data_IF_982449502683
#
_entry.id   IF_982449502683
#
_cell.length_a   1.000
_cell.length_b   1.000
_cell.length_c   1.000
_cell.angle_alpha   90.00
_cell.angle_beta   90.00
_cell.angle_gamma   90.00
#
_symmetry.space_group_name_H-M   'P 1'
#
loop_
_entity.id
_entity.type
_entity.pdbx_description
1 polymer ?
#
# COMPACT_ATOMS: atom_id res chain seq x y z
N UNK A 1 23.23 9.63 -14.27
CA UNK A 1 23.36 7.75 -14.86
C UNK A 1 23.24 7.87 -16.59
N UNK A 2 24.11 7.50 -17.45
CA UNK A 2 24.47 6.78 -18.64
C UNK A 2 23.17 5.98 -18.91
N UNK A 3 21.87 6.31 -19.12
CA UNK A 3 21.30 4.84 -19.92
C UNK A 3 21.78 4.60 -21.47
N UNK A 4 22.42 3.49 -21.43
CA UNK A 4 22.41 2.90 -22.62
C UNK A 4 21.82 3.04 -24.05
N UNK A 5 22.06 3.91 -24.31
CA UNK A 5 21.65 4.40 -25.75
C UNK A 5 21.85 2.67 -26.42
N UNK A 6 20.86 1.52 -26.50
CA UNK A 6 21.03 0.19 -27.11
C UNK A 6 20.05 0.70 -28.14
N UNK A 7 20.25 1.48 -28.99
CA UNK A 7 19.84 1.92 -30.50
C UNK A 7 20.65 0.96 -31.44
N UNK A 8 20.77 -0.29 -31.47
CA UNK A 8 21.39 -1.24 -32.41
C UNK A 8 20.94 -1.44 -33.75
N UNK A 9 19.94 -0.88 -34.22
CA UNK A 9 18.98 -0.87 -35.35
C UNK A 9 18.54 -2.24 -35.49
N UNK A 10 18.07 -3.19 -33.82
CA UNK A 10 17.66 -4.35 -33.82
C UNK A 10 15.95 -4.54 -33.78
N UNK A 11 15.11 -4.79 -34.75
CA UNK A 11 13.96 -4.72 -34.69
C UNK A 11 13.38 -5.73 -33.49
N UNK A 12 12.68 -5.79 -32.81
CA UNK A 12 12.25 -6.52 -32.09
C UNK A 12 10.10 -6.80 -31.81
N UNK A 13 9.60 -7.65 -31.45
CA UNK A 13 7.83 -7.55 -31.32
C UNK A 13 7.90 -6.61 -30.36
N UNK A 14 6.60 -5.81 -30.34
CA UNK A 14 6.06 -5.04 -29.73
C UNK A 14 5.91 -5.52 -28.04
N UNK A 15 5.96 -6.31 -27.88
CA UNK A 15 5.64 -7.60 -26.11
C UNK A 15 7.19 -7.37 -25.66
N UNK A 16 8.33 -7.89 -26.69
CA UNK A 16 9.68 -7.53 -26.39
C UNK A 16 10.01 -6.36 -25.93
N UNK A 17 9.01 -5.33 -26.48
CA UNK A 17 9.82 -4.08 -26.00
C UNK A 17 9.31 -3.55 -24.83
N UNK A 18 8.28 -4.44 -24.90
CA UNK A 18 7.24 -3.69 -23.21
C UNK A 18 8.13 -4.76 -22.36
N UNK A 19 8.51 -6.02 -22.53
CA UNK A 19 9.78 -6.33 -21.69
C UNK A 19 11.15 -5.31 -21.26
N UNK A 20 11.36 -5.06 -22.08
CA UNK A 20 12.73 -4.66 -22.39
C UNK A 20 12.50 -2.91 -21.81
N UNK A 21 11.31 -2.29 -21.26
CA UNK A 21 10.87 -1.76 -20.93
C UNK A 21 10.94 -1.33 -19.68
N UNK A 22 10.24 -2.53 -18.81
CA UNK A 22 9.89 -2.93 -17.44
C UNK A 22 11.47 -3.27 -17.25
N UNK A 23 12.06 -3.51 -17.44
CA UNK A 23 13.61 -3.86 -17.28
C UNK A 23 14.20 -2.64 -16.89
N UNK A 24 14.39 -1.99 -17.91
CA UNK A 24 15.04 -0.54 -18.14
C UNK A 24 14.15 0.56 -16.46
N UNK A 25 13.19 0.06 -16.53
CA UNK A 25 12.27 0.47 -15.52
C UNK A 25 12.66 0.29 -13.77
N UNK A 26 13.38 -1.01 -13.88
CA UNK A 26 14.11 -1.41 -12.57
C UNK A 26 12.73 -2.80 -12.26
N UNK A 27 12.24 -2.98 -12.66
CA UNK A 27 11.38 -4.11 -12.69
C UNK A 27 11.88 -5.99 -12.18
N UNK A 28 11.73 -6.33 -11.46
CA UNK A 28 12.91 -7.49 -10.89
C UNK A 28 11.93 -9.04 -11.26
N UNK A 29 10.69 -8.57 -11.11
CA UNK A 29 9.52 -9.53 -11.21
C UNK A 29 7.91 -9.24 -11.93
N UNK A 30 7.93 -10.05 -12.22
CA UNK A 30 6.04 -10.22 -12.75
C UNK A 30 5.90 -11.49 -12.40
N UNK A 31 4.17 -11.38 -11.80
CA UNK A 31 3.28 -12.00 -11.25
C UNK A 31 2.12 -12.58 -12.24
N UNK A 32 2.39 -13.74 -12.88
CA UNK A 32 1.28 -14.13 -14.28
C UNK A 32 0.83 -15.20 -13.94
N UNK A 33 -0.21 -15.33 -14.51
CA UNK A 33 -1.06 -16.74 -15.12
C UNK A 33 -1.39 -16.41 -16.84
N UNK A 34 0.16 -17.36 -17.06
CA UNK A 34 -0.15 -17.63 -18.83
C UNK A 34 -1.17 -17.75 -19.50
N UNK A 35 -1.21 -17.23 -20.84
CA UNK A 35 -2.69 -17.36 -21.43
C UNK A 35 -1.60 -16.60 -22.95
N UNK A 36 -2.71 -17.11 -23.91
CA UNK A 36 -2.39 -17.18 -25.70
C UNK A 36 -2.37 -15.32 -26.06
N UNK A 37 -3.48 -14.66 -25.30
CA UNK A 37 -3.60 -13.37 -25.59
C UNK A 37 -2.25 -12.40 -25.62
N UNK A 38 -1.24 -12.97 -25.09
CA UNK A 38 -0.16 -12.17 -24.84
C UNK A 38 1.41 -12.61 -24.63
N UNK A 39 1.25 -13.83 -25.82
CA UNK A 39 2.25 -14.71 -26.11
C UNK A 39 4.20 -13.57 -26.36
N UNK A 40 3.88 -13.14 -26.88
CA UNK A 40 5.50 -11.89 -27.24
C UNK A 40 5.79 -11.36 -26.23
N UNK A 41 4.95 -11.13 -25.11
CA UNK A 41 5.42 -10.38 -24.03
C UNK A 41 6.07 -11.68 -23.42
N UNK A 42 5.28 -13.01 -23.22
CA UNK A 42 6.25 -14.07 -22.47
C UNK A 42 7.00 -14.21 -22.77
N UNK A 43 7.31 -14.34 -23.93
CA UNK A 43 8.79 -14.88 -24.86
C UNK A 43 9.67 -14.16 -24.24
N UNK A 44 9.13 -12.77 -24.53
CA UNK A 44 10.22 -11.54 -24.15
C UNK A 44 10.60 -11.57 -22.49
N UNK A 45 9.66 -11.99 -21.74
CA UNK A 45 10.14 -12.55 -20.19
C UNK A 45 10.74 -13.87 -20.03
N UNK A 46 11.18 -14.66 -21.33
CA UNK A 46 11.58 -16.13 -21.24
C UNK A 46 13.29 -15.72 -21.08
N UNK A 47 13.86 -14.65 -22.45
CA UNK A 47 15.00 -13.78 -22.86
C UNK A 47 15.32 -13.06 -21.22
N UNK A 48 14.50 -12.43 -20.19
CA UNK A 48 14.86 -11.25 -20.04
C UNK A 48 15.51 -11.88 -18.53
N UNK A 49 15.79 -10.75 -17.57
CA UNK A 49 16.51 -11.04 -16.13
C UNK A 49 15.13 -10.97 -15.42
N UNK A 50 13.86 -10.58 -15.61
CA UNK A 50 12.78 -10.30 -14.92
C UNK A 50 12.46 -11.95 -14.46
N UNK A 51 12.52 -11.75 -13.05
CA UNK A 51 11.89 -13.22 -12.28
C UNK A 51 10.30 -13.52 -12.74
N UNK A 52 9.66 -14.21 -13.54
CA UNK A 52 8.63 -14.47 -14.13
C UNK A 52 7.87 -15.48 -13.05
N UNK A 53 7.19 -15.30 -11.77
CA UNK A 53 6.16 -15.72 -11.21
C UNK A 53 5.23 -16.05 -11.71
N UNK A 54 5.03 -17.67 -11.95
CA UNK A 54 3.51 -18.37 -12.94
C UNK A 54 2.78 -18.59 -11.74
N UNK A 55 1.60 -18.03 -11.64
CA UNK A 55 0.24 -18.25 -10.65
C UNK A 55 -0.47 -18.95 -11.05
N UNK A 56 -1.62 -19.25 -10.22
CA UNK A 56 -2.93 -20.47 -10.40
C UNK A 56 -4.36 -20.01 -10.66
N UNK A 57 -4.41 -18.68 -10.01
CA UNK A 57 -5.52 -17.56 -10.02
C UNK A 57 -4.77 -16.67 -10.63
N UNK A 58 -5.49 -15.85 -10.89
CA UNK A 58 -4.70 -14.69 -11.21
C UNK A 58 -5.45 -13.36 -10.10
N UNK A 59 -6.23 -13.59 -9.96
CA UNK A 59 -6.30 -12.71 -7.79
C UNK A 59 -5.32 -12.66 -7.49
N UNK A 60 -4.81 -13.96 -6.83
CA UNK A 60 -3.97 -14.30 -6.52
C UNK A 60 -2.15 -13.42 -7.28
N UNK A 61 -1.87 -14.19 -8.13
CA UNK A 61 -1.33 -12.69 -8.95
C UNK A 61 -0.79 -11.58 -8.75
N UNK A 62 -2.18 -11.44 -8.48
CA UNK A 62 -2.32 -9.62 -9.07
C UNK A 62 -2.53 -9.19 -7.46
N UNK A 63 -2.77 -10.11 -6.66
CA UNK A 63 -2.63 -9.64 -5.26
C UNK A 63 -1.50 -9.55 -4.63
N UNK A 64 -0.29 -10.67 -5.19
CA UNK A 64 1.20 -10.56 -4.87
C UNK A 64 2.07 -9.25 -5.28
N UNK A 65 1.74 -8.46 -6.99
CA UNK A 65 1.64 -7.66 -7.51
C UNK A 65 1.22 -6.69 -6.48
N UNK A 66 0.22 -6.52 -6.08
CA UNK A 66 -0.11 -5.30 -4.72
C UNK A 66 0.71 -5.12 -4.03
N UNK A 67 1.14 -6.64 -3.20
CA UNK A 67 1.76 -6.94 -2.07
C UNK A 67 3.39 -5.90 -2.15
N UNK A 68 4.04 -6.40 -3.39
CA UNK A 68 4.73 -5.99 -4.05
C UNK A 68 5.04 -4.44 -4.32
N UNK A 69 4.00 -3.42 -4.68
CA UNK A 69 4.08 -2.61 -4.59
C UNK A 69 4.09 -1.62 -3.50
N UNK A 70 3.37 -2.36 -1.98
CA UNK A 70 3.52 -1.91 -0.84
C UNK A 70 5.03 -1.69 -0.23
N UNK A 71 5.82 -2.83 -0.30
CA UNK A 71 6.95 -2.79 -0.06
C UNK A 71 8.25 -1.72 -0.88
N UNK A 72 7.93 -1.75 -2.09
CA UNK A 72 8.93 -1.01 -2.94
C UNK A 72 8.30 0.58 -3.43
N UNK A 73 7.17 0.75 -3.21
CA UNK A 73 6.72 2.15 -3.19
C UNK A 73 7.04 2.23 -4.85
N UNK A 74 7.33 1.22 -5.76
CA UNK A 74 7.49 1.35 -7.24
C UNK A 74 6.11 0.08 -7.62
N UNK A 75 5.95 0.69 -9.02
CA UNK A 75 4.84 -0.07 -9.47
C UNK A 75 4.80 -1.67 -8.95
N UNK A 76 4.18 -2.63 -8.58
CA UNK A 76 4.15 -4.01 -8.70
C UNK A 76 3.64 -4.27 -9.97
N UNK A 77 3.96 -5.49 -10.48
CA UNK A 77 3.50 -5.71 -12.37
C UNK A 77 2.65 -7.46 -11.98
N UNK A 78 1.17 -7.15 -13.01
CA UNK A 78 0.78 -8.04 -12.82
C UNK A 78 0.40 -8.61 -14.64
N UNK A 79 0.25 -9.86 -14.84
CA UNK A 79 0.08 -10.00 -16.46
C UNK A 79 -1.21 -11.08 -16.45
N UNK A 80 -2.31 -10.97 -17.20
CA UNK A 80 -3.32 -12.27 -17.26
C UNK A 80 -3.76 -12.04 -18.72
N UNK A 81 -4.91 -12.86 -19.00
CA UNK A 81 -5.18 -13.24 -20.02
C UNK A 81 -6.36 -12.32 -20.16
N UNK A 82 -7.09 -12.40 -21.54
CA UNK A 82 -8.38 -11.55 -21.75
C UNK A 82 -9.87 -11.58 -20.68
N UNK A 83 -11.00 -11.71 -20.79
CA UNK A 83 -12.01 -12.09 -20.47
C UNK A 83 -12.04 -12.80 -19.37
N UNK A 84 -11.98 -13.93 -19.04
CA UNK A 84 -11.83 -14.56 -17.64
C UNK A 84 -10.85 -14.68 -16.57
N UNK A 85 -9.34 -14.03 -17.30
CA UNK A 85 -8.13 -13.77 -16.85
C UNK A 85 -8.50 -12.08 -15.69
N UNK A 86 -8.83 -11.22 -16.84
CA UNK A 86 -9.18 -9.62 -16.12
C UNK A 86 -10.46 -10.01 -15.17
N UNK A 87 -11.71 -10.49 -15.24
CA UNK A 87 -12.28 -10.72 -14.07
C UNK A 87 -11.71 -11.38 -13.03
N UNK A 88 -10.88 -11.96 -13.15
CA UNK A 88 -10.12 -13.07 -11.83
C UNK A 88 -9.12 -11.60 -11.16
N UNK A 89 -8.89 -10.78 -12.11
CA UNK A 89 -7.56 -9.55 -10.94
C UNK A 89 -8.67 -9.16 -11.16
N UNK A 90 -9.56 -8.72 -10.93
CA UNK A 90 -10.42 -6.90 -10.32
C UNK A 90 -10.22 -7.18 -9.22
N UNK A 91 -10.29 -8.07 -7.90
CA UNK A 91 -10.50 -8.20 -6.68
C UNK A 91 -9.46 -7.41 -6.33
N UNK A 92 -8.36 -7.45 -7.02
CA UNK A 92 -6.81 -7.30 -6.42
C UNK A 92 -6.21 -5.66 -6.77
N UNK A 93 -7.08 -4.99 -7.76
CA UNK A 93 -7.03 -3.42 -8.49
C UNK A 93 -7.88 -3.31 -7.38
N UNK A 94 -9.53 -3.67 -7.01
CA UNK A 94 -10.35 -3.02 -6.07
C UNK A 94 -9.38 -2.64 -4.21
N UNK A 95 -8.09 -3.38 -4.02
CA UNK A 95 -7.48 -3.31 -3.10
C UNK A 95 -6.33 -2.64 -3.29
N UNK A 96 -5.81 -2.31 -4.54
CA UNK A 96 -4.56 -1.22 -4.66
C UNK A 96 -5.13 -0.12 -5.04
N UNK A 97 -6.21 0.20 -5.13
CA UNK A 97 -7.29 1.53 -5.37
C UNK A 97 -7.39 2.34 -3.72
N UNK A 98 -8.01 0.83 -2.95
CA UNK A 98 -8.54 1.29 -1.68
C UNK A 98 -6.95 1.59 -0.85
N UNK A 99 -6.17 1.11 -1.08
CA UNK A 99 -4.83 0.84 -0.19
C UNK A 99 -4.05 2.09 -0.99
N UNK A 100 -4.38 2.69 -1.98
CA UNK A 100 -3.23 3.65 -2.77
C UNK A 100 -1.79 2.84 -2.83
N UNK A 101 -1.79 1.73 -3.53
CA UNK A 101 -0.98 1.08 -4.04
C UNK A 101 -0.46 1.37 -5.57
N UNK A 102 0.56 1.66 -5.89
CA UNK A 102 1.21 1.12 -7.13
C UNK A 102 1.21 0.11 -7.77
N UNK A 103 0.91 0.21 -8.63
CA UNK A 103 -0.04 -1.02 -9.60
C UNK A 103 0.15 -0.94 -10.94
N UNK A 104 0.62 -1.97 -12.17
CA UNK A 104 0.13 -1.73 -13.61
C UNK A 104 0.06 -3.63 -13.27
N UNK A 105 -1.48 -3.75 -14.14
CA UNK A 105 -1.88 -4.75 -14.72
C UNK A 105 -1.95 -5.04 -15.97
N UNK A 106 -1.26 -5.48 -16.58
CA UNK A 106 -1.02 -5.82 -18.14
C UNK A 106 -2.38 -7.21 -18.81
N UNK A 107 -3.10 -6.74 -19.42
CA UNK A 107 -4.31 -7.62 -19.61
C UNK A 107 -4.01 -7.63 -21.81
N UNK A 108 -4.16 -9.04 -21.63
CA UNK A 108 -3.91 -9.54 -23.29
C UNK A 108 -5.38 -9.24 -23.69
N UNK A 109 -5.98 -8.23 -25.21
CA UNK A 109 -6.62 -8.27 -25.46
C UNK A 109 -7.30 -9.23 -26.84
N UNK A 110 -8.32 -9.49 -27.14
CA UNK A 110 -8.44 -9.98 -28.31
C UNK A 110 -7.84 -8.59 -29.73
N UNK A 111 -7.29 -9.37 -31.15
CA UNK A 111 -7.20 -8.81 -32.22
C UNK A 111 -8.26 -7.25 -32.37
N UNK A 112 -7.20 -6.37 -32.51
CA UNK A 112 -7.76 -4.98 -32.88
C UNK A 112 -9.10 -4.93 -33.95
N UNK A 113 -8.77 -6.06 -35.07
CA UNK A 113 -9.51 -5.91 -35.88
C UNK A 113 -10.67 -6.85 -36.05
N UNK A 114 -10.78 -7.79 -34.47
CA UNK A 114 -11.77 -8.57 -34.04
C UNK A 114 -12.72 -7.88 -33.43
N UNK A 115 -12.72 -6.29 -33.19
CA UNK A 115 -13.59 -5.92 -31.68
C UNK A 115 -15.23 -5.41 -32.24
N UNK A 116 -16.22 -5.39 -31.18
CA UNK A 116 -17.43 -5.32 -31.66
C UNK A 116 -18.11 -6.72 -32.10
N UNK A 117 -17.49 -7.57 -32.41
CA UNK A 117 -17.69 -8.84 -32.92
C UNK A 117 -18.24 -10.03 -32.43
N UNK A 118 -18.23 -9.85 -31.13
CA UNK A 118 -18.48 -11.04 -29.86
C UNK A 118 -17.53 -11.83 -30.05
N UNK A 119 -16.16 -11.60 -30.32
CA UNK A 119 -15.09 -12.32 -30.93
C UNK A 119 -14.98 -13.16 -29.11
N UNK A 120 -14.26 -14.27 -29.21
CA UNK A 120 -14.05 -15.13 -27.77
C UNK A 120 -13.11 -14.42 -26.94
N UNK A 121 -14.19 -14.11 -26.04
CA UNK A 121 -13.55 -13.86 -24.63
C UNK A 121 -13.21 -12.25 -24.60
N UNK A 122 -14.15 -11.59 -25.37
CA UNK A 122 -14.11 -10.26 -25.81
C UNK A 122 -14.54 -9.45 -24.66
N UNK A 123 -14.30 -8.15 -24.19
CA UNK A 123 -14.92 -7.13 -23.02
C UNK A 123 -14.02 -5.79 -23.40
N UNK A 124 -14.67 -5.15 -22.95
CA UNK A 124 -14.63 -3.62 -22.92
C UNK A 124 -13.73 -3.32 -21.33
N UNK A 125 -12.24 -2.98 -21.49
CA UNK A 125 -11.52 -2.53 -20.33
C UNK A 125 -12.29 -1.36 -19.94
N UNK A 126 -12.03 -0.31 -20.66
CA UNK A 126 -12.84 0.76 -19.50
C UNK A 126 -14.39 0.54 -18.97
N UNK A 127 -15.04 -0.17 -19.88
CA UNK A 127 -16.32 -0.23 -18.89
C UNK A 127 -16.05 -1.41 -17.71
N UNK A 128 -14.90 -2.23 -18.06
CA UNK A 128 -14.93 -2.89 -16.56
C UNK A 128 -13.67 -2.36 -15.34
N UNK A 129 -13.37 -1.52 -15.33
CA UNK A 129 -11.57 -0.80 -15.39
C UNK A 129 -11.79 0.47 -14.31
N UNK A 130 -12.20 1.49 -15.89
CA UNK A 130 -12.19 3.08 -15.33
C UNK A 130 -13.09 3.37 -13.61
N UNK A 131 -13.82 2.85 -13.18
CA UNK A 131 -14.40 2.75 -11.82
C UNK A 131 -13.41 2.59 -10.70
N UNK A 132 -12.43 1.64 -10.88
CA UNK A 132 -11.55 0.90 -9.83
C UNK A 132 -9.89 1.35 -9.82
N UNK A 133 -9.89 2.30 -10.80
CA UNK A 133 -8.34 2.18 -11.56
C UNK A 133 -8.04 3.91 -11.58
N UNK A 134 -6.92 4.27 -11.83
CA UNK A 134 -6.40 5.66 -11.76
C UNK A 134 -6.53 5.83 -13.32
N UNK A 135 -6.33 4.64 -14.32
CA UNK A 135 -6.37 4.67 -15.31
C UNK A 135 -6.28 3.46 -16.46
N UNK A 136 -7.16 3.44 -17.33
CA UNK A 136 -7.15 2.43 -18.50
C UNK A 136 -6.69 2.93 -19.30
N UNK A 137 -5.91 2.02 -19.90
CA UNK A 137 -4.67 2.64 -21.67
C UNK A 137 -5.17 1.29 -22.14
N UNK A 138 -4.64 1.20 -23.47
CA UNK A 138 -4.85 0.45 -25.17
C UNK A 138 -3.78 0.86 -25.72
N UNK A 139 -2.96 -0.35 -25.79
CA UNK A 139 -1.80 -0.35 -26.97
C UNK A 139 -2.39 0.01 -28.47
N UNK A 140 -2.52 0.89 -28.87
CA UNK A 140 -3.44 1.03 -30.39
C UNK A 140 -1.98 0.97 -31.06
N UNK A 141 -1.11 0.90 -31.10
CA UNK A 141 0.36 0.93 -32.25
C UNK A 141 1.30 0.31 -31.99
N UNK A 142 1.67 -0.50 -32.42
CA UNK A 142 3.01 -1.29 -31.87
C UNK A 142 4.10 -0.59 -31.22
N UNK A 143 4.41 0.76 -32.32
CA UNK A 143 5.59 1.43 -31.93
C UNK A 143 5.34 2.50 -30.50
N UNK A 144 3.87 2.35 -29.53
CA UNK A 144 3.62 3.31 -28.73
C UNK A 144 4.30 2.26 -27.70
N UNK A 145 4.78 1.15 -27.84
CA UNK A 145 5.24 0.07 -26.69
C UNK A 145 5.35 0.44 -25.65
N UNK A 146 6.66 1.24 -25.97
CA UNK A 146 7.50 1.56 -24.74
C UNK A 146 6.88 2.62 -24.26
N UNK A 147 6.37 4.06 -24.79
CA UNK A 147 5.60 5.15 -24.00
C UNK A 147 4.95 4.54 -23.43
N UNK A 148 3.68 3.55 -23.34
CA UNK A 148 2.84 3.35 -22.70
C UNK A 148 2.93 2.37 -21.42
N UNK A 149 4.10 2.01 -21.41
CA UNK A 149 4.83 1.19 -20.30
C UNK A 149 5.06 2.04 -19.33
N UNK A 150 5.94 3.15 -20.29
CA UNK A 150 6.53 4.46 -19.25
C UNK A 150 5.66 5.30 -18.51
N UNK A 151 4.63 5.47 -19.39
CA UNK A 151 3.02 6.37 -18.92
C UNK A 151 2.80 5.41 -18.14
N UNK A 152 2.18 3.97 -18.14
CA UNK A 152 1.71 3.39 -17.18
C UNK A 152 2.17 3.43 -15.73
N UNK A 153 4.05 3.00 -15.74
CA UNK A 153 4.69 3.03 -14.57
C UNK A 153 4.55 4.03 -13.56
N UNK A 154 4.82 5.52 -14.73
CA UNK A 154 4.33 6.61 -13.87
C UNK A 154 3.00 6.94 -13.48
N UNK A 155 2.37 7.03 -14.25
CA UNK A 155 0.75 6.96 -13.73
C UNK A 155 0.20 6.49 -12.32
N UNK A 156 0.79 4.71 -12.75
CA UNK A 156 0.64 4.00 -11.02
C UNK A 156 1.08 4.53 -10.26
N UNK A 157 2.45 5.32 -10.00
CA UNK A 157 2.92 5.79 -8.92
C UNK A 157 2.94 7.21 -8.58
N UNK A 158 2.62 7.95 -9.50
CA UNK A 158 2.64 9.37 -8.77
C UNK A 158 1.23 10.19 -8.78
N UNK A 159 1.28 11.44 -7.94
CA UNK A 159 0.14 11.56 -6.73
C UNK A 159 -0.13 10.85 -6.04
N UNK A 160 -1.44 10.34 -5.55
CA UNK A 160 -1.93 9.08 -4.78
C UNK A 160 -1.98 7.90 -5.59
N UNK A 161 -1.13 7.34 -5.49
CA UNK A 161 -0.84 5.96 -5.90
C UNK A 161 -2.03 5.10 -6.19
N UNK A 162 -2.26 4.08 -6.77
CA UNK A 162 -2.76 3.01 -7.56
C UNK A 162 -2.86 2.06 -9.00
N UNK A 163 -4.01 1.84 -8.82
CA UNK A 163 -3.53 0.52 -9.86
C UNK A 163 -3.92 1.40 -11.34
N UNK A 164 -2.98 0.77 -12.25
CA UNK A 164 -3.32 1.18 -13.86
C UNK A 164 -3.50 -0.40 -14.95
N UNK A 165 -4.26 0.16 -15.46
CA UNK A 165 -4.39 -1.23 -16.33
C UNK A 165 -4.23 -0.94 -17.88
N UNK A 166 -3.38 -2.01 -18.36
CA UNK A 166 -3.04 -1.60 -19.95
C UNK A 166 -3.49 -3.00 -20.69
N UNK A 167 -4.17 -2.73 -21.64
CA UNK A 167 -4.83 -3.90 -22.64
C UNK A 167 -3.56 -3.78 -23.89
N UNK A 168 -3.56 -5.07 -24.01
CA UNK A 168 -2.47 -5.46 -25.20
C UNK A 168 -3.31 -6.45 -26.58
N UNK A 169 -3.90 -5.80 -27.17
CA UNK A 169 -4.06 -6.90 -28.71
C UNK A 169 -3.10 -7.50 -28.86
N UNK A 170 -4.06 -8.78 -29.14
CA UNK A 170 -2.88 -9.79 -29.97
C UNK A 170 -1.94 -9.59 -30.90
N UNK A 171 -2.35 -8.93 -32.11
CA UNK A 171 -2.11 -8.43 -33.19
C UNK A 171 -0.82 -7.18 -33.09
N UNK A 172 -1.42 -6.77 -32.21
CA UNK A 172 -0.45 -5.02 -32.19
C UNK A 172 0.64 -5.44 -31.52
N UNK A 173 0.62 -6.65 -30.30
CA UNK A 173 1.88 -7.07 -29.37
C UNK A 173 3.14 -7.54 -29.95
N UNK A 174 2.60 -8.66 -31.64
CA UNK A 174 3.34 -9.52 -32.50
C UNK A 174 4.42 -8.58 -33.58
N UNK A 175 3.48 -7.10 -33.44
CA UNK A 175 4.36 -6.40 -34.72
C UNK A 175 5.80 -6.04 -34.30
N UNK A 176 6.61 -6.36 -35.09
CA UNK A 176 8.07 -5.64 -34.91
C UNK A 176 8.41 -4.13 -35.47
N UNK A 177 8.86 -4.04 -34.64
CA UNK A 177 9.08 -2.41 -34.48
C UNK A 177 10.60 -2.06 -33.90
N UNK A 178 11.59 -0.73 -34.61
CA UNK A 178 11.94 -0.04 -33.78
C UNK A 178 12.30 -0.29 -31.88
N UNK A 179 13.28 -0.89 -31.83
CA UNK A 179 13.07 -1.00 -30.19
C UNK A 179 13.74 0.61 -29.94
N UNK A 180 13.11 1.39 -29.43
CA UNK A 180 13.68 2.77 -28.70
C UNK A 180 13.07 2.92 -27.11
N UNK A 181 13.35 2.63 -26.21
CA UNK A 181 13.25 2.48 -24.54
C UNK A 181 12.84 4.04 -24.22
N UNK A 182 11.61 4.26 -23.79
CA UNK A 182 11.49 5.77 -23.05
C UNK A 182 12.14 5.03 -21.48
N UNK A 183 12.62 6.47 -20.97
CA UNK A 183 13.21 6.36 -19.59
C UNK A 183 12.17 6.50 -18.38
N UNK A 184 12.54 5.95 -17.23
CA UNK A 184 11.88 6.05 -16.24
C UNK A 184 11.74 7.86 -16.08
N UNK A 185 10.15 8.54 -15.58
CA UNK A 185 10.05 9.80 -15.06
C UNK A 185 10.05 10.12 -13.99
N UNK A 186 10.41 11.29 -12.88
CA UNK A 186 10.50 10.89 -11.51
C UNK A 186 9.22 11.58 -11.51
N UNK A 187 9.13 10.58 -9.70
CA UNK A 187 7.71 11.30 -9.35
C UNK A 187 7.75 12.56 -8.20
N UNK A 188 7.29 13.39 -8.48
CA UNK A 188 6.48 14.43 -7.50
C UNK A 188 6.47 13.94 -6.16
N UNK A 189 6.72 14.57 -4.81
CA UNK A 189 6.87 14.41 -3.57
C UNK A 189 5.81 15.39 -2.92
N UNK A 190 5.90 16.65 -3.21
CA UNK A 190 5.01 17.60 -2.77
C UNK A 190 6.11 18.24 -1.77
N UNK A 191 5.92 18.60 -0.87
CA UNK A 191 6.38 19.35 0.74
C UNK A 191 5.56 20.46 1.38
N UNK A 192 5.87 21.05 2.51
CA UNK A 192 5.41 21.72 3.06
C UNK A 192 5.72 23.18 2.87
N UNK A 193 5.05 24.20 2.16
CA UNK A 193 4.98 25.79 2.27
C UNK A 193 5.64 26.14 3.05
N UNK A 194 5.83 27.54 3.42
CA UNK A 194 6.40 28.58 4.43
C UNK A 194 4.94 28.48 5.10
N UNK A 195 3.65 28.84 4.43
CA UNK A 195 2.71 28.87 5.30
C UNK A 195 2.06 27.68 6.01
N UNK A 196 2.16 26.71 5.43
CA UNK A 196 1.75 24.98 5.71
C UNK A 196 2.60 24.66 7.53
N UNK A 197 4.25 24.87 7.16
CA UNK A 197 4.90 24.88 8.18
C UNK A 197 4.24 25.86 9.58
N UNK A 198 4.78 27.18 9.29
CA UNK A 198 3.53 28.00 10.38
C UNK A 198 2.42 27.88 10.85
N UNK A 199 1.51 27.26 10.14
CA UNK A 199 0.60 26.72 10.66
C UNK A 199 0.41 25.19 11.34
N UNK A 200 1.52 24.38 11.12
CA UNK A 200 1.57 23.28 11.55
C UNK A 200 1.79 23.58 13.16
N UNK A 201 3.30 24.57 13.12
CA UNK A 201 3.99 24.85 14.47
C UNK A 201 3.15 25.67 14.98
N UNK A 202 2.71 26.75 14.63
CA UNK A 202 1.31 27.26 15.71
C UNK A 202 0.06 26.73 16.04
N UNK A 203 0.04 25.59 15.19
CA UNK A 203 -0.85 24.55 15.60
C UNK A 203 -0.65 23.64 16.89
N UNK A 204 0.75 23.02 17.11
CA UNK A 204 1.55 22.45 18.11
C UNK A 204 1.21 23.41 19.23
N UNK A 205 1.96 24.75 18.80
CA UNK A 205 2.18 25.67 20.07
C UNK A 205 0.77 25.65 21.22
N UNK A 206 -0.28 25.81 20.48
CA UNK A 206 -1.52 25.55 20.95
C UNK A 206 -1.86 24.92 21.56
N UNK A 207 -1.72 23.52 21.14
CA UNK A 207 -2.22 22.10 21.66
C UNK A 207 -1.86 21.84 22.51
N UNK A 208 -2.78 21.27 23.50
CA UNK A 208 -2.32 20.40 24.99
C UNK A 208 -2.36 19.25 24.75
N UNK A 209 -2.67 18.13 23.89
CA UNK A 209 -3.44 16.86 23.26
C UNK A 209 -3.03 16.25 22.04
N UNK A 210 -1.72 16.85 21.44
CA UNK A 210 -1.35 16.73 20.16
C UNK A 210 -1.62 15.34 19.79
N UNK A 211 -1.91 14.43 18.37
CA UNK A 211 -1.82 13.36 17.94
C UNK A 211 -1.25 13.14 16.55
N UNK A 212 -0.72 13.02 16.27
CA UNK A 212 -0.07 12.00 14.96
C UNK A 212 -0.57 10.71 14.65
N UNK A 213 -1.49 10.72 13.81
CA UNK A 213 -1.72 9.42 12.90
C UNK A 213 -1.51 9.08 11.54
N UNK A 214 -0.52 7.64 11.74
CA UNK A 214 0.18 7.51 10.32
C UNK A 214 -0.62 6.82 9.77
N UNK A 215 -0.28 6.47 8.22
CA UNK A 215 -1.49 5.29 7.65
C UNK A 215 -0.58 5.54 6.06
N UNK A 216 -1.07 4.55 4.66
CA UNK A 216 -0.97 4.53 4.33
C UNK A 216 0.50 3.83 3.71
N UNK A 217 0.58 3.69 2.34
CA UNK A 217 1.72 2.73 1.99
C UNK A 217 2.67 3.44 1.33
N UNK A 218 2.80 4.68 1.20
CA UNK A 218 3.92 5.59 0.92
C UNK A 218 5.16 6.31 1.75
N UNK A 219 5.18 5.72 2.48
CA UNK A 219 6.47 5.62 3.98
C UNK A 219 7.79 5.30 3.20
N UNK A 220 8.86 5.49 3.65
CA UNK A 220 10.04 4.72 3.58
C UNK A 220 10.67 4.42 5.37
N UNK A 221 11.35 3.68 5.40
CA UNK A 221 12.17 3.37 6.72
C UNK A 221 12.53 4.12 7.21
N UNK A 222 13.34 4.98 6.69
CA UNK A 222 13.75 6.69 7.45
C UNK A 222 12.96 7.37 7.26
N UNK A 223 11.91 8.17 7.23
CA UNK A 223 10.47 8.70 7.05
C UNK A 223 9.65 7.94 8.27
N UNK A 224 9.96 7.22 9.16
CA UNK A 224 9.41 6.21 9.55
C UNK A 224 10.21 6.43 10.85
N UNK A 225 11.35 5.62 10.62
CA UNK A 225 12.18 6.41 12.01
C UNK A 225 12.38 8.00 12.52
N UNK A 226 12.54 8.85 11.36
CA UNK A 226 12.96 9.95 11.64
C UNK A 226 11.32 10.69 12.51
N UNK A 227 10.31 10.55 11.86
CA UNK A 227 9.02 10.67 12.19
C UNK A 227 8.96 10.21 13.72
N UNK A 228 9.37 8.97 14.19
CA UNK A 228 9.35 8.24 15.23
C UNK A 228 10.65 8.99 16.44
N UNK A 229 11.59 9.15 16.04
CA UNK A 229 12.75 9.84 17.23
C UNK A 229 12.20 11.53 17.16
N UNK A 230 11.41 12.14 15.95
CA UNK A 230 10.99 13.23 16.41
C UNK A 230 9.75 13.24 17.30
N UNK A 231 8.92 12.47 16.90
CA UNK A 231 7.65 12.50 18.20
C UNK A 231 8.32 11.91 19.53
N UNK A 232 9.33 11.38 19.61
CA UNK A 232 9.94 10.94 21.17
C UNK A 232 10.91 12.22 21.77
N UNK A 233 11.64 12.87 21.15
CA UNK A 233 11.77 14.13 21.27
C UNK A 233 11.03 14.95 21.94
N UNK A 234 10.25 15.46 21.40
CA UNK A 234 9.03 16.29 21.52
C UNK A 234 7.82 15.64 22.73
N UNK A 235 8.13 14.69 23.00
CA UNK A 235 6.97 13.91 23.87
C UNK A 235 5.87 13.53 23.08
N UNK A 236 5.59 13.63 21.77
CA UNK A 236 3.92 13.60 21.37
C UNK A 236 3.93 12.43 21.14
N UNK A 237 2.03 11.66 20.92
CA UNK A 237 2.04 10.64 20.78
C UNK A 237 1.56 10.32 19.65
N UNK A 238 1.64 9.36 19.47
CA UNK A 238 1.97 8.57 17.46
C UNK A 238 1.18 7.43 17.35
N UNK A 239 0.19 7.43 16.96
CA UNK A 239 -0.87 6.13 16.49
C UNK A 239 -0.64 5.81 15.05
N UNK A 240 -1.24 4.46 14.38
CA UNK A 240 -1.10 4.02 13.28
C UNK A 240 -2.74 3.93 13.08
N UNK A 241 -3.13 4.07 11.50
CA UNK A 241 -4.55 3.43 11.44
C UNK A 241 -4.06 2.08 11.38
N UNK A 242 -5.27 1.85 11.44
CA UNK A 242 -5.80 0.32 11.03
C UNK A 242 -5.32 -0.47 9.92
N UNK A 243 -4.47 -1.87 9.63
CA UNK A 243 -3.81 -2.30 8.73
C UNK A 243 -2.95 -1.80 8.02
N UNK A 244 -1.75 -0.57 8.45
CA UNK A 244 -0.96 0.08 8.28
C UNK A 244 -0.12 -0.05 9.14
N UNK A 245 0.32 -0.80 10.20
CA UNK A 245 1.34 -0.64 11.30
C UNK A 245 2.60 -0.92 10.95
N UNK A 246 3.44 -0.44 11.48
CA UNK A 246 5.49 -0.20 11.36
C UNK A 246 5.25 1.03 10.85
N UNK A 247 4.60 2.04 10.94
CA UNK A 247 5.04 3.63 10.63
C UNK A 247 5.50 4.15 11.92
N UNK A 248 5.18 3.78 12.81
CA UNK A 248 5.34 3.97 14.04
C UNK A 248 5.96 2.90 14.92
N UNK A 249 7.31 2.54 15.04
CA UNK A 249 7.67 0.97 16.29
C UNK A 249 6.66 1.09 17.42
N UNK A 250 6.38 -0.67 17.34
CA UNK A 250 5.50 -0.85 18.67
C UNK A 250 5.90 -0.82 19.94
N UNK A 251 7.36 -0.77 19.93
CA UNK A 251 8.67 -0.25 21.60
C UNK A 251 9.08 1.21 21.59
N UNK A 252 8.57 2.02 20.60
CA UNK A 252 8.63 3.32 20.91
C UNK A 252 7.99 3.86 21.91
N UNK A 253 8.46 4.94 22.90
CA UNK A 253 7.51 4.86 24.26
C UNK A 253 6.52 6.35 23.36
N UNK A 254 6.45 7.01 22.26
CA UNK A 254 5.29 7.55 21.51
C UNK A 254 4.31 6.85 20.90
N UNK A 255 4.97 5.33 20.51
CA UNK A 255 3.23 4.95 19.91
C UNK A 255 2.45 4.36 21.36
N UNK A 256 1.06 4.69 20.35
CA UNK A 256 -0.16 4.80 21.31
C UNK A 256 -1.17 4.37 20.73
N UNK A 257 -0.75 3.09 19.79
CA UNK A 257 -1.31 1.85 18.68
C UNK A 257 -2.30 1.99 17.63
N UNK A 258 -2.42 1.19 17.37
CA UNK A 258 -3.70 0.98 16.13
C UNK A 258 -4.70 1.62 16.34
N UNK A 259 -5.01 2.70 15.25
CA UNK A 259 -6.81 3.53 15.47
C UNK A 259 -7.65 2.57 14.35
N UNK A 260 -8.17 1.91 14.68
CA UNK A 260 -9.70 1.16 13.74
C UNK A 260 -9.91 0.00 14.71
N UNK A 261 -10.73 -0.52 13.79
CA UNK A 261 -11.87 -1.76 14.49
C UNK A 261 -10.84 -2.59 15.83
N UNK A 262 -11.97 -3.46 16.80
CA UNK A 262 -11.19 -3.50 18.09
C UNK A 262 -10.41 -3.33 19.01
N UNK A 263 -9.96 -1.80 18.89
CA UNK A 263 -9.45 -0.94 19.75
C UNK A 263 -10.51 -0.79 20.86
N UNK A 264 -9.85 -0.61 21.81
CA UNK A 264 -11.12 -0.82 23.15
C UNK A 264 -11.45 0.64 23.48
N UNK A 265 -12.83 0.74 23.60
CA UNK A 265 -13.47 2.18 24.04
C UNK A 265 -12.38 3.03 24.70
N UNK A 266 -12.06 2.68 25.97
CA UNK A 266 -10.98 3.63 26.54
C UNK A 266 -9.81 4.73 25.58
N UNK A 267 -9.44 4.06 24.09
CA UNK A 267 -8.75 4.71 23.32
C UNK A 267 -9.98 5.82 22.32
N UNK A 268 -11.18 5.37 22.24
CA UNK A 268 -11.87 6.06 21.64
C UNK A 268 -12.38 7.30 22.66
N UNK A 269 -12.22 7.32 23.80
CA UNK A 269 -12.25 8.72 24.58
C UNK A 269 -11.53 9.30 24.72
N UNK A 270 -10.03 8.79 24.54
CA UNK A 270 -8.82 9.31 24.22
C UNK A 270 -8.61 10.05 22.97
N UNK A 271 -9.46 9.70 22.36
CA UNK A 271 -9.30 10.25 20.69
C UNK A 271 -10.29 11.57 20.41
N UNK A 272 -11.42 11.21 21.14
CA UNK A 272 -12.06 12.36 21.15
C UNK A 272 -11.84 13.57 22.46
N UNK A 273 -10.99 13.10 23.34
CA UNK A 273 -10.26 13.95 24.12
C UNK A 273 -9.27 14.68 23.16
N UNK A 274 -8.49 14.42 22.31
CA UNK A 274 -7.39 15.35 21.60
C UNK A 274 -7.52 16.59 20.83
N UNK A 275 -7.18 17.72 21.40
CA UNK A 275 -7.27 18.75 20.40
C UNK A 275 -6.66 18.96 19.45
N UNK A 276 -5.38 18.38 19.01
CA UNK A 276 -5.26 18.32 17.49
C UNK A 276 -4.60 17.16 17.06
N UNK A 277 -5.59 16.76 15.96
CA UNK A 277 -4.58 15.56 15.53
C UNK A 277 -4.06 15.71 14.13
N UNK A 278 -2.55 15.10 13.48
CA UNK A 278 -2.15 15.40 12.28
C UNK A 278 -1.83 13.91 12.03
N UNK A 279 -3.23 13.94 10.48
CA UNK A 279 -2.84 12.58 9.98
C UNK A 279 -1.96 12.63 8.95
N UNK A 280 -1.04 11.66 8.45
CA UNK A 280 -0.17 11.49 7.77
C UNK A 280 -0.23 10.42 6.77
N UNK A 281 -0.04 10.63 5.35
CA UNK A 281 -0.28 9.67 4.46
C UNK A 281 -1.70 9.27 4.78
N UNK A 282 -2.28 9.49 5.51
CA UNK A 282 -4.29 9.05 5.96
C UNK A 282 -5.27 9.39 6.08
N UNK A 283 -6.52 9.37 6.26
CA UNK A 283 -7.29 10.46 6.38
C UNK A 283 -8.33 10.16 7.44
N UNK A 284 -9.18 10.88 8.55
CA UNK A 284 -9.88 10.36 9.33
C UNK A 284 -11.71 9.55 8.54
N UNK A 285 -10.71 8.31 7.96
CA UNK A 285 -11.66 7.54 7.65
C UNK A 285 -12.47 7.03 8.71
N UNK A 286 -13.91 5.79 7.88
CA UNK A 286 -14.41 5.38 8.63
C UNK A 286 -13.77 4.33 9.81
N UNK A 287 -12.66 3.53 9.47
CA UNK A 287 -12.20 2.77 10.72
C UNK A 287 -11.94 3.56 11.55
N UNK A 288 -10.72 4.84 11.48
CA UNK A 288 -9.85 5.62 12.43
C UNK A 288 -11.21 6.37 13.12
N UNK A 289 -12.66 6.65 12.61
CA UNK A 289 -14.15 7.35 13.25
C UNK A 289 -14.83 6.49 13.50
N UNK A 290 -14.95 5.66 13.75
CA UNK A 290 -15.70 4.86 13.97
C UNK A 290 -17.62 5.21 13.12
N UNK A 291 -17.31 4.91 11.98
CA UNK A 291 -18.21 5.17 11.08
C UNK A 291 -18.79 6.77 11.12
N UNK A 292 -17.52 7.64 11.16
CA UNK A 292 -17.57 8.81 10.93
C UNK A 292 -18.65 9.14 12.15
N UNK A 293 -18.16 9.02 12.97
CA UNK A 293 -19.40 8.87 14.68
C UNK A 293 -18.58 10.44 15.52
N UNK A 294 -17.21 10.04 15.52
CA UNK A 294 -16.16 10.31 15.90
C UNK A 294 -15.37 11.88 15.57
N UNK A 295 -14.94 12.83 15.99
CA UNK A 295 -13.88 14.10 15.67
C UNK A 295 -14.95 14.38 14.71
N UNK A 296 -16.21 14.66 15.21
CA UNK A 296 -17.01 15.53 14.03
C UNK A 296 -17.18 17.25 14.65
N UNK A 297 -16.56 17.32 15.52
CA UNK A 297 -16.60 18.98 16.26
C UNK A 297 -15.11 19.49 15.82
N UNK A 298 -16.15 20.65 14.71
CA UNK A 298 -15.29 21.39 14.37
C UNK A 298 -14.29 22.43 14.90
N UNK A 299 -14.59 22.64 16.27
CA UNK A 299 -13.72 23.58 16.95
C UNK A 299 -12.21 22.39 17.40
N UNK A 300 -12.44 21.56 16.99
CA UNK A 300 -11.19 20.52 16.91
C UNK A 300 -10.13 20.67 15.68
N UNK A 301 -8.99 20.66 15.59
CA UNK A 301 -7.90 20.59 14.84
C UNK A 301 -7.25 19.40 13.78
N UNK A 302 -7.92 19.36 12.82
CA UNK A 302 -7.55 18.37 11.90
C UNK A 302 -6.53 18.79 10.73
N UNK A 303 -5.15 18.56 10.93
CA UNK A 303 -4.17 18.41 9.40
C UNK A 303 -4.36 17.19 8.93
N UNK A 304 -4.08 17.29 7.81
CA UNK A 304 -3.96 16.56 6.62
C UNK A 304 -3.00 16.60 5.80
N UNK A 305 -2.16 15.66 5.78
CA UNK A 305 -0.85 15.31 5.27
C UNK A 305 -1.04 14.37 4.35
N UNK A 306 -1.14 14.54 2.46
CA UNK A 306 -1.75 13.96 1.70
C UNK A 306 -0.56 14.51 0.25
N UNK A 307 -0.74 13.68 -0.13
CA UNK A 307 0.00 13.75 -1.95
C UNK A 307 -1.89 13.91 -2.73
N UNK A 308 -2.98 13.95 -2.35
CA UNK A 308 -3.60 14.25 -3.09
C UNK A 308 -4.82 15.38 -2.34
N UNK A 309 -4.81 16.36 -3.12
CA UNK A 309 -4.90 17.53 -2.47
C UNK A 309 -6.92 16.93 -2.61
N UNK A 310 -7.76 16.28 -3.45
CA UNK A 310 -8.46 16.03 -3.79
C UNK A 310 -9.44 15.27 -2.42
N UNK A 311 -8.77 14.98 -1.45
CA UNK A 311 -8.94 14.16 -0.64
C UNK A 311 -9.99 15.15 0.88
N UNK A 312 -9.56 16.48 0.30
CA UNK A 312 -10.16 17.49 1.73
C UNK A 312 -11.24 17.48 1.27
N UNK A 313 -11.97 16.92 3.56
CA UNK A 313 -13.07 17.46 3.08
C UNK A 313 -13.77 16.38 2.85
N UNK A 314 -13.68 14.96 2.36
CA UNK A 314 -14.96 13.86 2.05
C UNK A 314 -14.71 12.97 3.00
N UNK A 315 -13.58 13.22 4.22
CA UNK A 315 -13.92 12.39 5.77
C UNK A 315 -13.91 12.95 7.00
N UNK A 316 -14.47 13.96 6.69
CA UNK A 316 -14.63 14.91 7.77
C UNK A 316 -13.67 16.20 7.94
N UNK A 317 -13.90 17.24 9.15
CA UNK A 317 -13.52 18.11 8.74
C UNK A 317 -12.06 18.45 9.21
N UNK A 318 -11.26 19.13 8.44
CA UNK A 318 -10.43 18.98 7.95
C UNK A 318 -9.93 20.83 8.27
N UNK A 319 -9.20 21.19 9.33
CA UNK A 319 -8.44 22.55 9.23
C UNK A 319 -7.49 23.33 8.34
N UNK A 320 -6.38 22.26 7.92
CA UNK A 320 -5.30 22.87 6.95
C UNK A 320 -5.31 21.12 6.67
N UNK A 321 -4.70 21.57 5.27
CA UNK A 321 -4.29 20.14 4.24
C UNK A 321 -3.00 20.64 3.66
N UNK A 322 -1.85 20.02 3.83
CA UNK A 322 -0.26 19.92 3.38
C UNK A 322 -0.58 19.26 2.06
N UNK A 323 -0.27 19.43 1.11
CA UNK A 323 0.11 18.31 0.12
C UNK A 323 1.51 18.01 -0.09
N UNK A 324 1.99 16.51 0.51
CA UNK A 324 3.18 16.06 0.59
C UNK A 324 3.02 14.96 0.75
N UNK A 325 3.94 13.93 0.10
CA UNK A 325 4.18 12.41 0.37
C UNK A 325 4.68 12.53 1.81
N UNK A 326 4.46 11.51 2.70
CA UNK A 326 5.36 11.12 4.02
C UNK A 326 6.47 11.68 4.24
N UNK A 327 7.35 10.66 3.48
CA UNK A 327 9.00 11.38 3.41
C UNK A 327 9.23 12.50 3.27
N UNK A 328 8.66 13.01 2.36
CA UNK A 328 8.90 14.56 2.31
C UNK A 328 8.34 15.46 3.55
N UNK A 329 7.28 15.15 4.09
CA UNK A 329 6.51 15.95 4.76
C UNK A 329 7.41 15.93 6.36
N UNK A 330 8.30 14.61 6.58
CA UNK A 330 8.20 14.24 7.35
C UNK A 330 10.38 15.05 7.73
N UNK A 331 10.73 14.73 6.32
CA UNK A 331 11.98 15.50 6.11
C UNK A 331 11.60 17.07 6.63
N UNK A 332 10.77 17.99 6.07
CA UNK A 332 10.59 18.92 6.16
C UNK A 332 10.24 19.15 8.10
N UNK A 333 9.46 18.27 8.76
CA UNK A 333 9.33 18.65 10.01
C UNK A 333 9.84 18.32 10.79
N UNK A 334 10.57 17.03 10.86
CA UNK A 334 12.10 17.48 11.56
C UNK A 334 13.03 18.85 11.90
N UNK A 335 12.84 19.50 11.42
CA UNK A 335 13.63 20.47 11.10
C UNK A 335 12.55 21.80 11.99
N UNK A 336 11.56 21.06 12.53
CA UNK A 336 10.52 21.89 13.34
C UNK A 336 11.17 21.87 15.10
N UNK A 337 11.62 23.34 15.33
CA UNK A 337 12.06 23.24 17.13
C UNK A 337 10.56 23.73 17.64
N UNK A 338 10.44 22.67 18.92
CA UNK A 338 9.46 23.25 20.00
C UNK A 338 9.50 22.83 21.28
N UNK A 339 9.35 24.11 21.82
CA UNK A 339 9.70 23.91 23.41
C UNK A 339 9.20 22.56 24.23
N UNK A 340 9.86 22.22 25.01
CA UNK A 340 9.33 21.24 25.83
C UNK A 340 7.95 21.37 26.86
N UNK A 341 7.19 20.74 26.71
CA UNK A 341 5.71 20.79 27.37
C UNK A 341 5.43 19.74 28.16
N UNK A 342 5.03 19.67 29.64
CA UNK A 342 4.91 19.14 29.94
C UNK A 342 3.19 17.94 29.91
N UNK A 343 2.46 19.21 29.61
CA UNK A 343 1.33 18.11 29.25
C UNK A 343 1.13 17.12 28.42
N UNK A 344 2.45 17.47 27.33
CA UNK A 344 2.34 16.56 26.45
C UNK A 344 2.90 15.02 26.36
N UNK A 345 3.81 15.54 27.57
CA UNK A 345 4.24 14.39 28.17
C UNK A 345 3.24 13.26 29.00
N UNK A 346 2.68 14.09 29.64
CA UNK A 346 1.52 13.78 30.65
C UNK A 346 0.53 12.96 29.80
N UNK A 347 -0.18 13.68 28.48
CA UNK A 347 -1.13 12.90 27.28
C UNK A 347 -0.63 11.75 27.22
N UNK A 348 1.07 11.63 26.60
CA UNK A 348 1.08 10.72 25.78
C UNK A 348 1.21 9.52 26.36
N UNK A 349 2.01 10.04 27.95
CA UNK A 349 1.97 8.73 28.65
C UNK A 349 0.64 8.03 29.38
N UNK A 350 -0.97 8.95 29.23
CA UNK A 350 -2.03 8.74 29.51
C UNK A 350 -2.41 7.28 28.28
N UNK A 351 -2.16 7.77 27.12
CA UNK A 351 -2.75 6.99 25.72
C UNK A 351 -1.78 5.64 25.39
N UNK A 352 0.08 5.95 26.03
CA UNK A 352 0.65 4.53 25.95
C UNK A 352 0.19 3.85 27.22
N UNK A 353 -0.16 4.01 28.49
CA UNK A 353 -0.54 2.94 29.47
C UNK A 353 -1.72 2.38 29.03
N UNK A 354 -2.43 2.85 28.02
CA UNK A 354 -4.02 2.48 27.90
C UNK A 354 -3.62 1.42 26.28
N UNK A 355 -2.62 1.43 25.51
CA UNK A 355 -1.61 0.67 24.84
C UNK A 355 -1.55 -0.08 24.85
N UNK A 356 -0.31 -0.47 26.44
CA UNK A 356 0.48 -1.24 27.03
C UNK A 356 -0.52 -2.48 27.26
N UNK A 357 -1.75 -1.70 28.48
CA UNK A 357 -3.03 -2.99 28.88
C UNK A 357 -3.61 -3.26 27.86
N UNK A 358 -4.10 -2.73 27.05
CA UNK A 358 -4.72 -3.60 25.51
C UNK A 358 -3.49 -4.30 25.02
N UNK A 359 -2.10 -4.31 24.56
CA UNK A 359 -1.40 -5.21 24.18
C UNK A 359 -0.41 -5.96 24.83
N UNK A 360 -0.96 -6.58 26.11
CA UNK A 360 -0.56 -7.27 27.16
C UNK A 360 -1.02 -8.41 26.85
N UNK A 361 0.15 -9.69 26.61
CA UNK A 361 -0.36 -10.71 25.79
C UNK A 361 -0.47 -11.01 27.67
N UNK A 362 -1.29 -12.52 27.49
CA UNK A 362 -2.65 -13.21 28.25
C UNK A 362 -0.88 -13.89 29.20
N UNK A 363 -1.29 -13.82 30.73
CA UNK A 363 -0.02 -14.64 31.31
C UNK A 363 -0.33 -15.97 31.20
N UNK A 364 -1.54 -16.42 31.71
CA UNK A 364 -2.29 -17.85 31.71
C UNK A 364 -3.10 -18.16 30.33
N UNK A 365 -2.63 -19.04 29.96
CA UNK A 365 -3.97 -19.72 28.82
C UNK A 365 -4.31 -20.74 29.26
N UNK A 366 -5.84 -20.83 28.99
CA UNK A 366 -6.66 -21.60 29.26
C UNK A 366 -7.06 -22.66 28.15
N UNK A 367 -6.11 -23.69 28.01
CA UNK A 367 -6.36 -24.84 26.91
C UNK A 367 -7.77 -25.76 26.90
N UNK A 368 -8.52 -25.44 28.08
CA UNK A 368 -9.77 -26.13 27.95
C UNK A 368 -10.86 -25.26 26.49
N UNK A 369 -11.30 -26.35 26.00
CA UNK A 369 -12.31 -26.09 24.86
C UNK A 369 -11.67 -25.74 23.36
N UNK A 370 -12.94 -24.96 22.79
CA UNK A 370 -12.19 -24.45 21.47
C UNK A 370 -10.81 -23.59 21.73
N UNK A 371 -9.59 -24.22 20.19
CA UNK A 371 -8.33 -22.55 20.53
C UNK A 371 -9.07 -21.07 20.77
N UNK A 372 -8.08 -20.59 21.43
CA UNK A 372 -8.04 -19.67 21.53
C UNK A 372 -7.09 -18.99 20.98
N UNK A 373 -7.50 -17.46 20.23
CA UNK A 373 -6.68 -16.38 19.47
C UNK A 373 -5.49 -15.92 20.18
N UNK A 374 -6.08 -15.84 22.02
CA UNK A 374 -5.17 -15.13 22.75
C UNK A 374 -3.68 -16.31 23.32
N UNK A 375 -4.72 -17.40 23.20
CA UNK A 375 -3.49 -18.33 23.46
C UNK A 375 -2.55 -18.78 22.87
N UNK A 376 -2.97 -18.57 21.33
CA UNK A 376 -2.50 -19.14 19.79
C UNK A 376 -1.10 -17.78 19.80
N UNK A 377 -1.61 -16.40 19.83
CA UNK A 377 -0.69 -14.71 20.21
C UNK A 377 0.58 -14.69 21.55
N UNK A 378 -0.29 -15.30 22.51
CA UNK A 378 0.74 -15.80 23.24
C UNK A 378 1.74 -16.84 23.32
N UNK A 379 1.68 -17.66 22.53
CA UNK A 379 2.97 -18.87 22.24
C UNK A 379 3.33 -17.94 20.90
N UNK A 380 2.95 -17.81 19.86
CA UNK A 380 3.63 -17.46 18.63
C UNK A 380 4.26 -15.96 18.59
N UNK A 381 3.53 -14.78 19.71
CA UNK A 381 4.14 -13.57 19.95
C UNK A 381 6.12 -13.20 20.29
N UNK A 382 6.19 -14.51 21.08
CA UNK A 382 7.68 -14.82 21.83
C UNK A 382 8.72 -15.54 20.97
N UNK A 383 8.29 -16.45 20.29
CA UNK A 383 9.09 -17.04 19.13
C UNK A 383 9.45 -16.49 17.80
N UNK A 384 8.56 -15.07 17.68
CA UNK A 384 9.31 -14.17 16.26
C UNK A 384 10.31 -13.48 16.28
N UNK A 385 11.15 -13.49 15.39
CA UNK A 385 12.55 -12.59 15.37
C UNK A 385 11.98 -11.00 15.28
N UNK A 386 12.83 -10.61 16.30
CA UNK A 386 12.73 -8.76 15.90
C UNK A 386 12.08 -8.36 14.64
N UNK A 387 12.67 -8.69 13.73
CA UNK A 387 12.44 -8.57 12.11
C UNK A 387 11.31 -8.94 11.21
N UNK A 388 10.46 -9.86 12.18
CA UNK A 388 9.35 -11.07 11.05
C UNK A 388 8.34 -9.81 10.22
N UNK A 389 8.05 -10.67 9.70
CA UNK A 389 6.71 -10.09 9.01
C UNK A 389 5.41 -10.77 9.00
N UNK A 390 4.45 -10.10 8.96
CA UNK A 390 3.12 -10.74 9.13
C UNK A 390 2.44 -10.29 7.74
N UNK A 391 1.63 -11.29 7.33
CA UNK A 391 0.40 -10.75 6.61
C UNK A 391 -0.90 -10.95 6.84
N UNK A 392 -1.92 -10.43 6.91
CA UNK A 392 -3.60 -11.28 7.06
C UNK A 392 -4.60 -10.59 5.65
N UNK A 393 -5.45 -10.96 5.67
CA UNK A 393 -6.42 -10.79 4.95
C UNK A 393 -7.69 -10.05 6.08
N UNK A 394 -8.82 -11.22 5.90
CA UNK A 394 -10.47 -10.59 6.30
C UNK A 394 -11.15 -11.45 7.32
N UNK A 395 -11.54 -11.06 8.75
CA UNK A 395 -12.13 -11.79 9.78
C UNK A 395 -11.33 -11.20 10.87
N UNK A 396 -12.30 -11.71 11.96
CA UNK A 396 -12.15 -11.36 13.22
C UNK A 396 -10.87 -11.74 13.80
N UNK A 397 -10.13 -12.80 13.23
CA UNK A 397 -9.08 -13.23 13.75
C UNK A 397 -7.70 -12.03 13.40
N UNK A 398 -7.79 -10.80 12.56
CA UNK A 398 -6.90 -9.68 12.51
C UNK A 398 -7.06 -8.57 13.75
N UNK A 399 -8.19 -8.87 14.55
CA UNK A 399 -7.95 -8.04 15.85
C UNK A 399 -7.20 -8.83 16.72
N UNK A 400 -6.60 -9.81 16.36
CA UNK A 400 -5.96 -10.39 17.17
C UNK A 400 -3.74 -9.60 16.84
N UNK A 401 -4.28 -10.19 15.61
CA UNK A 401 -2.76 -9.69 14.93
C UNK A 401 -2.70 -7.90 15.23
N UNK A 402 -3.49 -7.29 14.91
CA UNK A 402 -3.73 -5.54 15.62
C UNK A 402 -2.94 -5.49 16.90
N UNK A 403 -3.84 -6.10 17.73
CA UNK A 403 -3.66 -6.34 19.41
C UNK A 403 -2.59 -6.58 19.93
N UNK A 404 -1.70 -7.74 19.59
CA UNK A 404 -0.53 -8.39 19.96
C UNK A 404 0.83 -8.51 18.76
N UNK A 405 0.86 -8.48 17.79
CA UNK A 405 1.78 -8.15 17.01
C UNK A 405 2.68 -6.93 17.14
N UNK A 406 3.79 -7.37 17.29
CA UNK A 406 4.97 -6.32 17.60
C UNK A 406 5.47 -5.80 16.36
N UNK A 407 5.30 -4.30 15.68
CA UNK A 407 5.65 -4.15 14.26
C UNK A 407 6.77 -3.06 14.75
N UNK A 408 7.54 -3.43 14.70
CA UNK A 408 9.17 -2.83 14.80
C UNK A 408 9.73 -1.75 13.61
N UNK A 409 9.55 -2.25 12.53
CA UNK A 409 9.89 -1.55 11.22
C UNK A 409 8.72 -1.48 10.23
N UNK A 410 8.64 -0.14 9.66
CA UNK A 410 7.87 -0.11 8.02
C UNK A 410 7.87 -1.12 7.36
N UNK A 411 6.66 -1.51 7.16
CA UNK A 411 6.37 -2.86 6.38
C UNK A 411 6.52 -4.23 7.23
N UNK A 412 6.55 -3.70 8.65
CA UNK A 412 6.62 -5.80 9.03
C UNK A 412 5.18 -6.01 9.08
N UNK A 413 4.09 -5.86 8.78
CA UNK A 413 2.26 -6.06 8.94
C UNK A 413 1.93 -5.49 7.11
N UNK A 414 1.49 -6.38 6.44
CA UNK A 414 1.11 -6.35 4.95
C UNK A 414 -0.21 -6.49 5.09
N UNK A 415 -1.10 -6.16 4.67
CA UNK A 415 -2.42 -6.48 4.54
C UNK A 415 -3.65 -5.44 3.96
N UNK A 416 -4.78 -6.04 3.40
CA UNK A 416 -5.71 -5.43 2.53
C UNK A 416 -6.46 -4.10 3.46
N UNK A 417 -6.15 -3.15 3.01
CA UNK A 417 -7.07 -2.39 3.83
C UNK A 417 -8.30 -1.80 3.99
N UNK A 418 -8.95 -2.60 2.62
CA UNK A 418 -9.90 -2.97 2.27
C UNK A 418 -11.03 -4.24 2.63
N UNK A 419 -9.84 -5.17 3.93
CA UNK A 419 -10.46 -5.97 4.16
C UNK A 419 -10.68 -7.42 3.15
N UNK A 420 -10.18 -7.63 2.16
CA UNK A 420 -10.41 -8.37 0.88
C UNK A 420 -10.02 -9.74 1.84
N UNK A 421 -10.71 -11.14 1.85
CA UNK A 421 -10.38 -12.28 1.76
C UNK A 421 -9.65 -13.21 0.87
N UNK A 422 -8.45 -13.56 1.01
CA UNK A 422 -8.01 -14.03 -0.20
C UNK A 422 -6.52 -13.60 -0.24
N UNK A 423 -6.21 -12.16 0.49
CA UNK A 423 -4.84 -11.94 0.30
C UNK A 423 -3.78 -11.91 1.14
N UNK A 424 -3.74 -12.76 2.29
CA UNK A 424 -3.27 -13.47 3.31
C UNK A 424 -2.04 -14.13 2.46
N UNK A 425 -2.21 -15.08 1.80
CA UNK A 425 -1.36 -15.91 1.40
C UNK A 425 -0.29 -15.58 0.33
N UNK A 426 -1.49 -14.91 -0.67
CA UNK A 426 -0.07 -14.14 -2.14
C UNK A 426 0.63 -13.28 -1.45
N UNK A 427 0.06 -12.61 -0.48
CA UNK A 427 0.85 -11.29 -0.15
C UNK A 427 2.32 -12.04 0.54
N UNK A 428 2.00 -12.98 2.05
CA UNK A 428 2.91 -13.92 2.18
C UNK A 428 3.80 -14.52 1.66
N UNK A 429 3.41 -14.42 0.11
CA UNK A 429 4.58 -15.51 -1.02
C UNK A 429 4.96 -14.67 -1.45
N UNK A 430 4.56 -13.37 -1.32
CA UNK A 430 5.50 -11.72 -2.56
C UNK A 430 6.02 -11.17 -1.54
N UNK A 431 5.97 -11.18 -0.09
CA UNK A 431 6.96 -10.87 0.99
C UNK A 431 8.09 -11.89 1.33
N UNK A 432 7.53 -13.58 0.74
CA UNK A 432 9.25 -14.15 1.15
C UNK A 432 9.93 -13.70 -0.13
N UNK A 433 9.61 -13.74 -0.95
CA UNK A 433 9.92 -13.74 -2.21
C UNK A 433 10.97 -12.24 -2.35
N UNK A 434 10.65 -11.50 -2.03
CA UNK A 434 11.36 -10.40 -1.38
C UNK A 434 11.92 -10.14 -0.24
N UNK A 435 12.07 -10.99 0.86
CA UNK A 435 12.68 -10.92 1.48
C UNK A 435 12.87 -12.81 2.29
N UNK A 436 13.95 -13.24 1.39
CA UNK A 436 14.36 -14.75 1.78
C UNK A 436 15.05 -15.18 2.96
N UNK A 437 15.31 -14.31 3.70
CA UNK A 437 15.94 -14.08 5.02
C UNK A 437 15.22 -14.11 6.14
N UNK A 438 14.00 -13.37 6.14
CA UNK A 438 13.60 -13.12 6.67
C UNK A 438 12.19 -14.07 7.46
N UNK A 439 11.51 -13.73 8.58
CA UNK A 439 10.28 -15.15 9.01
C UNK A 439 9.26 -14.42 8.46
N UNK A 440 8.51 -14.94 7.75
CA UNK A 440 6.97 -14.70 7.20
C UNK A 440 6.04 -15.46 7.72
N UNK A 441 5.16 -14.82 8.40
CA UNK A 441 3.83 -15.48 9.07
C UNK A 441 2.56 -14.90 8.57
N UNK A 442 1.42 -15.76 7.96
CA UNK A 442 0.57 -15.00 7.52
C UNK A 442 -0.56 -15.45 8.73
N UNK A 443 -1.29 -15.05 8.90
CA UNK A 443 -2.67 -15.33 9.90
C UNK A 443 -3.78 -15.12 8.57
N UNK A 444 -4.31 -16.28 8.78
CA UNK A 444 -5.41 -16.53 7.40
C UNK A 444 -6.77 -16.98 8.41
N UNK A 445 -8.42 -16.90 8.04
CA UNK A 445 -9.30 -17.69 8.19
C UNK A 445 -9.29 -18.71 7.26
N UNK A 446 -9.77 -20.19 8.07
CA UNK A 446 -9.84 -21.11 6.95
C UNK A 446 -10.66 -21.30 5.29
N UNK A 447 -11.63 -19.92 6.11
CA UNK A 447 -12.46 -19.40 4.04
C UNK A 447 -11.37 -18.72 3.25
N UNK A 448 -10.72 -17.86 3.51
CA UNK A 448 -9.89 -16.95 3.10
C UNK A 448 -8.57 -17.53 2.66
N UNK A 449 -8.24 -18.70 3.27
CA UNK A 449 -7.11 -19.56 2.84
C UNK A 449 -7.32 -20.68 1.56
N UNK A 450 -9.05 -21.00 1.97
CA UNK A 450 -9.34 -21.63 0.65
C UNK A 450 -9.55 -20.69 -0.66
N UNK A 451 -9.86 -19.42 -0.58
CA UNK A 451 -9.94 -18.79 -1.87
C UNK A 451 -8.46 -18.57 -2.55
N UNK A 452 -7.24 -18.48 -1.87
CA UNK A 452 -6.21 -18.67 -2.96
C UNK A 452 -4.61 -19.60 -2.22
N UNK A 453 -5.38 -20.45 -1.17
CA UNK A 453 -4.30 -21.31 -0.88
C UNK A 453 -3.85 -22.34 -1.58
N UNK A 454 -3.53 -22.87 -3.20
CA UNK A 454 -3.62 -23.80 -3.48
C UNK A 454 -2.59 -23.12 -4.94
#
# INVERSE_FOLDING_TARGET
MNYPNNSNGQRKSAGHVIVDTLVAHGVERVYTVPGESYLDVLDGLADSPIENVVCRHEGGATYMAEAEGKLHRTPGVAMVTRGPGAANAHVALHTAWQDSTAMVLFVGLIPFEHREKEAFQEFDPHAWFDTGTKRVMILDHAERASEIVAEAMFAAASGRPGPVVVGLPEDIIQQEIDARLHPRSPVAGGGMTVDDWKQLHDALLESEKPLFITGGNDWTDEASRQLSEWLEEHKIAGAVEWRTQGTIPFDSPSYVGPMGYGRPKPTYDLLEETDLIVFVGTVPGDTVTDGFTIRQNWDKKNFLVTIDPGLRGRSGPVSHQIVAKPATFVRDLVRMDLPDKPEWAEWTAKMRAQQEAFAALPTECINEGPASMDAMMAHLVPTLPYDAKVTFGAGEHTNWVHRYFPTHHYASLISARNGSMGYSIPSAIAVSLNHPNKRVVTVAGDGEFLMNGQ
#
